data_IF_015073638014
#
_entry.id   IF_015073638014
#
_cell.length_a   1.000
_cell.length_b   1.000
_cell.length_c   1.000
_cell.angle_alpha   90.00
_cell.angle_beta   90.00
_cell.angle_gamma   90.00
#
_symmetry.space_group_name_H-M   'P 1'
#
loop_
_entity.id
_entity.type
_entity.pdbx_description
1 polymer ?
#
# COMPACT_ATOMS: atom_id res chain seq x y z
N UNK A 1 -26.97 -1.28 14.56
CA UNK A 1 -26.15 -0.16 13.91
C UNK A 1 -25.98 -0.22 12.52
N UNK A 2 -26.66 1.30 12.26
CA UNK A 2 -27.25 1.39 11.02
C UNK A 2 -25.52 1.12 9.74
N UNK A 3 -25.68 0.98 8.68
CA UNK A 3 -24.79 0.51 7.39
C UNK A 3 -24.35 1.56 7.06
N UNK A 4 -22.62 1.89 7.36
CA UNK A 4 -22.17 2.94 6.83
C UNK A 4 -22.41 3.56 5.88
N UNK A 5 -22.19 5.18 5.28
CA UNK A 5 -22.14 5.56 3.98
C UNK A 5 -21.50 5.45 2.94
N UNK A 6 -21.98 5.42 1.69
CA UNK A 6 -20.66 4.83 0.17
C UNK A 6 -19.42 5.92 0.66
N UNK A 7 -19.52 7.19 1.05
CA UNK A 7 -18.60 7.96 1.36
C UNK A 7 -17.65 7.04 2.31
N UNK A 8 -17.77 6.67 3.29
CA UNK A 8 -17.44 6.00 4.52
C UNK A 8 -16.82 4.63 4.14
N UNK A 9 -17.33 4.25 3.08
CA UNK A 9 -16.64 2.64 2.76
C UNK A 9 -15.71 3.22 1.85
N UNK A 10 -15.53 3.89 1.05
CA UNK A 10 -14.66 4.51 -0.38
C UNK A 10 -13.29 4.96 0.19
N UNK A 11 -13.79 5.57 2.32
CA UNK A 11 -12.21 6.21 2.64
C UNK A 11 -11.88 5.02 3.32
N UNK A 12 -12.36 3.95 3.69
CA UNK A 12 -11.97 3.02 4.48
C UNK A 12 -11.23 2.00 3.27
N UNK A 13 -11.70 2.10 2.07
CA UNK A 13 -11.05 1.35 1.37
C UNK A 13 -9.46 1.84 0.70
N UNK A 14 -9.75 2.83 0.75
CA UNK A 14 -8.65 4.09 0.18
C UNK A 14 -7.12 3.71 1.32
N UNK A 15 -8.10 4.20 2.57
CA UNK A 15 -7.10 3.75 3.66
C UNK A 15 -6.81 2.63 3.64
N UNK A 16 -6.95 1.56 3.53
CA UNK A 16 -6.39 0.46 3.93
C UNK A 16 -5.39 -0.27 2.40
N UNK A 17 -5.76 -0.03 1.27
CA UNK A 17 -5.45 -0.10 0.20
C UNK A 17 -3.90 0.74 0.40
N UNK A 18 -3.94 1.87 0.91
CA UNK A 18 -2.46 2.91 1.17
C UNK A 18 -2.12 2.29 2.25
N UNK A 19 -2.26 1.85 3.35
CA UNK A 19 -1.57 0.78 4.34
C UNK A 19 -0.71 -0.24 3.68
N UNK A 20 -1.44 -0.83 2.91
CA UNK A 20 -0.81 -2.16 1.71
C UNK A 20 0.13 -2.06 1.49
N UNK A 21 -0.10 -0.79 0.06
CA UNK A 21 1.00 -0.30 -0.53
C UNK A 21 2.44 -0.08 0.23
N UNK A 22 2.37 0.76 1.28
CA UNK A 22 3.22 1.27 2.20
C UNK A 22 3.97 0.58 2.77
N UNK A 23 2.98 -1.31 3.00
CA UNK A 23 3.60 -2.27 3.39
C UNK A 23 4.68 -2.89 2.89
N UNK A 24 4.56 -2.86 1.40
CA UNK A 24 5.27 -3.48 0.38
C UNK A 24 6.27 -2.55 0.40
N UNK A 25 6.15 -1.18 0.10
CA UNK A 25 7.47 -0.28 -0.02
C UNK A 25 8.54 -0.67 1.32
N UNK A 26 7.72 -0.47 2.07
CA UNK A 26 8.69 -0.82 3.41
C UNK A 26 9.55 -2.48 3.53
N UNK A 27 8.94 -3.88 2.73
CA UNK A 27 9.23 -5.04 2.96
C UNK A 27 10.22 -4.84 1.91
N UNK A 28 9.92 -4.06 0.59
CA UNK A 28 11.07 -3.92 -0.61
C UNK A 28 11.80 -3.15 -0.07
N UNK A 29 12.53 -2.20 0.91
CA UNK A 29 13.56 -1.50 1.05
C UNK A 29 14.07 -2.69 2.59
N UNK A 30 13.39 -3.77 3.14
CA UNK A 30 13.80 -4.43 4.23
C UNK A 30 14.60 -5.77 3.39
N UNK A 31 13.84 -6.14 2.17
CA UNK A 31 14.78 -6.81 1.22
C UNK A 31 15.99 -7.06 0.67
N UNK A 32 15.92 -5.40 -0.18
CA UNK A 32 17.06 -4.96 -0.88
C UNK A 32 18.21 -4.73 0.79
N UNK A 33 17.72 -3.90 2.05
CA UNK A 33 18.80 -4.33 2.86
C UNK A 33 19.27 -5.61 3.14
N UNK A 34 18.22 -6.73 3.10
CA UNK A 34 19.54 -7.92 3.61
C UNK A 34 20.00 -8.42 2.71
N UNK A 35 19.64 -8.52 1.21
CA UNK A 35 20.62 -8.64 0.24
C UNK A 35 21.66 -8.07 0.12
N UNK A 36 21.77 -6.37 0.03
CA UNK A 36 22.98 -5.43 0.29
C UNK A 36 23.63 -6.16 1.40
N UNK A 37 23.73 -6.99 2.67
CA UNK A 37 24.23 -7.47 3.56
C UNK A 37 24.80 -8.66 3.18
N UNK A 38 23.88 -9.44 2.73
CA UNK A 38 24.51 -10.59 2.54
C UNK A 38 25.67 -10.59 0.91
N UNK A 39 25.59 -10.13 -0.02
CA UNK A 39 26.65 -9.31 -0.43
C UNK A 39 27.93 -9.16 0.31
N UNK A 40 27.83 -8.55 0.81
CA UNK A 40 28.94 -7.76 1.51
C UNK A 40 29.59 -8.46 2.31
N UNK A 41 29.20 -9.62 2.86
CA UNK A 41 29.54 -10.40 4.42
C UNK A 41 30.44 -11.57 3.56
N UNK A 42 31.92 -11.24 3.59
CA UNK A 42 32.38 -12.27 3.39
C UNK A 42 32.29 -13.85 3.98
N UNK A 43 30.83 -14.61 4.00
CA UNK A 43 30.54 -15.17 4.51
C UNK A 43 30.96 -16.93 4.33
N UNK A 44 31.36 -17.21 5.78
CA UNK A 44 31.87 -19.03 5.45
C UNK A 44 30.61 -19.91 5.75
N UNK A 45 29.60 -19.52 5.44
CA UNK A 45 28.18 -20.05 5.47
C UNK A 45 28.17 -21.18 4.25
N UNK A 46 28.24 -22.15 4.26
CA UNK A 46 28.16 -22.67 2.71
C UNK A 46 26.71 -22.09 2.09
N UNK A 47 25.70 -22.15 3.06
CA UNK A 47 24.37 -21.77 2.90
C UNK A 47 24.27 -19.98 1.94
N UNK A 48 25.18 -19.36 2.14
CA UNK A 48 25.30 -17.67 1.75
C UNK A 48 24.44 -17.42 0.14
N UNK A 49 24.75 -18.19 -0.99
CA UNK A 49 24.08 -18.33 -2.20
C UNK A 49 22.90 -18.68 -2.05
N UNK A 50 22.72 -19.63 -1.24
CA UNK A 50 21.41 -20.20 -1.18
C UNK A 50 19.96 -18.84 -0.45
N UNK A 51 20.59 -18.31 0.34
CA UNK A 51 20.06 -17.26 1.36
C UNK A 51 19.94 -15.98 0.35
N UNK A 52 20.88 -15.91 -0.36
CA UNK A 52 20.69 -14.60 -1.16
C UNK A 52 20.15 -14.80 -2.31
N UNK A 53 20.36 -16.21 -3.10
CA UNK A 53 18.60 -16.30 -4.23
C UNK A 53 17.32 -16.36 -3.47
N UNK A 54 17.29 -16.45 -2.72
CA UNK A 54 16.00 -16.61 -1.87
C UNK A 54 15.57 -14.94 -1.39
N UNK A 55 15.64 -14.73 -0.92
CA UNK A 55 15.87 -12.71 -0.71
C UNK A 55 15.50 -12.10 -1.96
N UNK A 56 16.64 -12.61 -3.32
CA UNK A 56 15.90 -12.51 -4.32
C UNK A 56 14.83 -12.32 -4.98
N UNK A 57 14.31 -13.52 -4.54
CA UNK A 57 12.97 -14.16 -5.07
C UNK A 57 11.75 -13.40 -4.27
N UNK A 58 12.08 -13.59 -3.07
CA UNK A 58 11.12 -12.76 -2.30
C UNK A 58 10.97 -11.23 -2.73
N UNK A 59 12.16 -10.93 -2.94
CA UNK A 59 12.32 -9.20 -3.19
C UNK A 59 11.40 -8.59 -4.91
N UNK A 60 11.81 -10.14 -5.97
CA UNK A 60 10.96 -9.63 -7.20
C UNK A 60 9.78 -10.33 -7.28
N UNK A 61 8.98 -10.85 -5.91
CA UNK A 61 7.57 -11.16 -5.60
C UNK A 61 7.14 -10.19 -5.18
N UNK A 62 7.65 -9.70 -3.95
CA UNK A 62 6.97 -8.61 -3.40
C UNK A 62 6.66 -7.56 -4.94
N UNK A 63 7.91 -7.16 -5.48
CA UNK A 63 7.79 -6.26 -6.70
C UNK A 63 6.74 -6.80 -7.94
N UNK A 64 6.11 -8.40 -8.01
CA UNK A 64 5.06 -8.50 -8.76
C UNK A 64 3.91 -7.99 -8.51
N UNK A 65 3.39 -7.85 -7.30
CA UNK A 65 2.24 -7.86 -6.23
C UNK A 65 1.87 -6.30 -6.29
N UNK A 66 3.07 -5.48 -5.76
CA UNK A 66 3.12 -3.93 -5.80
C UNK A 66 2.14 -3.25 -6.96
N UNK A 67 2.45 -3.72 -8.30
CA UNK A 67 1.60 -3.03 -9.58
C UNK A 67 -0.07 -3.48 -9.44
N UNK A 68 -0.86 -4.24 -8.77
CA UNK A 68 -2.00 -4.98 -8.29
C UNK A 68 -2.72 -4.06 -7.75
N UNK A 69 -1.55 -3.50 -6.61
CA UNK A 69 -1.87 -2.86 -5.13
C UNK A 69 -2.11 -1.67 -5.72
N UNK A 70 -1.24 -0.32 -6.27
CA UNK A 70 -1.04 0.56 -6.67
C UNK A 70 -3.06 0.51 -8.01
N UNK A 71 -2.72 -0.54 -9.11
CA UNK A 71 -3.85 -0.01 -9.40
C UNK A 71 -5.02 -0.24 -8.90
N UNK A 72 -5.72 -0.97 -7.78
CA UNK A 72 -6.61 -1.10 -6.74
C UNK A 72 -6.62 0.41 -5.88
N UNK A 73 -6.00 0.77 -5.72
CA UNK A 73 -5.34 2.09 -4.86
C UNK A 73 -6.11 3.46 -5.89
N UNK A 74 -5.63 3.26 -7.39
CA UNK A 74 -5.78 4.48 -8.47
C UNK A 74 -7.59 4.57 -8.40
N UNK A 75 -7.95 3.02 -8.62
CA UNK A 75 -9.19 3.14 -8.54
C UNK A 75 -10.49 3.39 -7.51
N UNK A 76 -9.82 2.97 -6.51
CA UNK A 76 -10.56 3.55 -5.10
C UNK A 76 -10.35 5.06 -4.80
N UNK A 77 -9.13 5.66 -4.91
CA UNK A 77 -8.61 7.39 -4.93
C UNK A 77 -9.92 7.84 -5.86
N UNK A 78 -10.31 7.50 -7.46
CA UNK A 78 -10.99 7.80 -8.28
C UNK A 78 -12.78 7.56 -7.54
N UNK A 79 -13.15 6.59 -7.20
CA UNK A 79 -14.14 6.43 -6.61
C UNK A 79 -14.45 7.35 -5.10
N UNK A 80 -13.31 7.81 -4.52
CA UNK A 80 -13.85 8.21 -3.29
C UNK A 80 -14.10 9.91 -3.87
N UNK A 81 -13.20 10.58 -4.58
CA UNK A 81 -13.42 11.72 -5.58
C UNK A 81 -14.95 11.46 -6.09
N UNK A 82 -15.33 10.63 -6.58
CA UNK A 82 -16.91 10.78 -7.49
C UNK A 82 -17.34 10.52 -6.40
N UNK A 83 -17.41 9.63 -4.69
CA UNK A 83 -18.31 9.65 -3.93
C UNK A 83 -18.50 11.07 -2.99
N UNK A 84 -17.30 12.28 -3.21
CA UNK A 84 -17.11 13.73 -2.96
C UNK A 84 -17.88 14.31 -3.47
N UNK A 85 -17.73 14.09 -4.77
CA UNK A 85 -18.51 15.16 -5.76
C UNK A 85 -20.37 14.84 -5.70
N UNK A 86 -20.30 13.97 -5.80
CA UNK A 86 -21.83 13.29 -5.86
C UNK A 86 -22.85 13.20 -4.65
N UNK A 87 -22.20 13.32 -3.53
CA UNK A 87 -23.24 13.06 -2.04
C UNK A 87 -22.29 14.52 -1.34
N UNK A 88 -21.96 15.10 -1.39
CA UNK A 88 -20.88 16.06 -0.52
C UNK A 88 -21.72 16.56 0.80
N UNK A 89 -22.90 17.36 -0.04
CA UNK A 89 -23.99 17.77 0.92
C UNK A 89 -24.67 16.96 2.16
N UNK A 90 -24.82 15.97 1.09
CA UNK A 90 -25.80 14.51 2.20
C UNK A 90 -25.26 14.17 3.04
N UNK A 91 -23.53 14.08 3.13
CA UNK A 91 -22.05 13.23 3.91
C UNK A 91 -22.41 14.11 5.38
N UNK A 92 -22.23 13.16 6.30
CA UNK A 92 -21.59 14.06 7.72
C UNK A 92 -19.99 14.72 7.02
N UNK A 93 -19.92 16.22 7.94
CA UNK A 93 -18.79 16.75 7.67
C UNK A 93 -17.77 16.79 7.66
N UNK A 94 -17.43 15.19 8.92
CA UNK A 94 -16.56 14.68 9.60
C UNK A 94 -15.87 14.03 8.76
N UNK A 95 -16.75 13.35 7.90
CA UNK A 95 -16.04 12.43 6.74
C UNK A 95 -15.82 12.82 5.65
N UNK A 96 -16.21 14.30 4.83
CA UNK A 96 -15.64 14.98 4.13
C UNK A 96 -14.56 15.04 4.54
N UNK A 97 -14.13 15.77 5.47
CA UNK A 97 -12.60 16.40 5.98
C UNK A 97 -11.77 15.09 5.87
N UNK A 98 -12.39 14.15 6.75
CA UNK A 98 -11.07 12.88 6.34
C UNK A 98 -11.11 12.44 5.17
N UNK A 99 -11.97 12.68 4.17
CA UNK A 99 -11.53 12.01 2.66
C UNK A 99 -10.90 13.47 1.97
N UNK A 100 -10.78 14.85 2.86
CA UNK A 100 -10.17 15.99 2.32
C UNK A 100 -8.87 15.45 2.27
N UNK A 101 -8.23 15.05 3.65
CA UNK A 101 -7.37 15.11 4.45
C UNK A 101 -6.45 13.23 3.92
N UNK A 102 -7.26 12.21 3.38
CA UNK A 102 -7.03 11.57 3.03
C UNK A 102 -5.93 11.39 1.46
N UNK A 103 -7.33 12.16 0.65
CA UNK A 103 -6.82 12.91 -0.32
C UNK A 103 -5.24 13.45 -0.70
N UNK A 104 -5.59 14.34 -0.15
CA UNK A 104 -3.80 14.98 0.37
C UNK A 104 -2.87 14.41 0.80
N UNK A 105 -2.92 13.18 1.19
CA UNK A 105 -2.04 12.24 1.68
C UNK A 105 -1.42 11.12 1.02
N UNK A 106 -2.22 11.16 0.04
CA UNK A 106 -1.77 10.43 -1.38
C UNK A 106 -1.60 11.24 -2.30
N UNK A 107 -1.81 12.49 -2.77
CA UNK A 107 -1.34 13.03 -4.10
C UNK A 107 -0.05 13.44 -3.46
#
# INVERSE_FOLDING_TARGET
>A
MAPPSKLAVAISSVQRLAKEEKSYHVELEQQAARIAKLQAAESTDENADFQLRQERQALEETKKVLPSVQERLKGAVAQLKEQLEANRADCPAADVARADELLKSIA
#
